data_IF_709491010202
#
_entry.id   IF_709491010202
#
_cell.length_a   1.000
_cell.length_b   1.000
_cell.length_c   1.000
_cell.angle_alpha   90.00
_cell.angle_beta   90.00
_cell.angle_gamma   90.00
#
_symmetry.space_group_name_H-M   'P 1'
#
loop_
_entity.id
_entity.type
_entity.pdbx_description
1 polymer ?
#
# COMPACT_ATOMS: atom_id res chain seq x y z
N UNK A 1 -11.02 -16.66 16.09
CA UNK A 1 -9.64 -17.61 15.59
C UNK A 1 -10.13 -17.00 13.86
N UNK A 2 -9.22 -16.98 13.13
CA UNK A 2 -8.91 -15.68 11.67
C UNK A 2 -8.63 -17.33 10.93
N UNK A 3 -8.29 -18.19 11.15
CA UNK A 3 -7.36 -19.28 10.15
C UNK A 3 -6.73 -20.30 10.92
N UNK A 4 -6.97 -21.48 10.25
CA UNK A 4 -6.35 -22.73 10.94
C UNK A 4 -5.40 -23.33 9.72
N UNK A 5 -3.90 -24.51 10.67
CA UNK A 5 -3.46 -24.94 9.61
C UNK A 5 -4.23 -26.04 8.44
N UNK A 6 -3.86 -25.88 7.31
CA UNK A 6 -4.74 -26.98 6.68
C UNK A 6 -3.93 -28.15 6.44
N UNK A 7 -3.12 -28.91 6.97
CA UNK A 7 -2.03 -30.30 6.87
C UNK A 7 -1.40 -30.19 7.96
N UNK A 8 -0.74 -31.27 8.21
CA UNK A 8 0.14 -32.03 8.64
C UNK A 8 0.17 -32.26 9.97
N UNK A 9 1.24 -31.56 11.18
CA UNK A 9 0.80 -31.47 12.67
C UNK A 9 0.25 -31.05 13.07
N UNK A 10 -0.24 -30.04 12.48
CA UNK A 10 -0.88 -28.50 12.82
C UNK A 10 -1.99 -28.93 12.55
N UNK A 11 -2.72 -29.91 11.66
CA UNK A 11 -3.97 -29.36 10.96
C UNK A 11 -4.86 -29.27 12.01
N UNK A 12 -5.68 -28.48 11.52
CA UNK A 12 -6.64 -28.10 12.39
C UNK A 12 -6.37 -26.41 13.68
N UNK A 13 -5.07 -27.16 13.54
CA UNK A 13 -5.00 -25.97 15.19
C UNK A 13 -5.16 -24.32 14.44
N UNK A 14 -4.80 -23.44 15.66
CA UNK A 14 -4.90 -21.93 15.19
C UNK A 14 -3.52 -21.74 14.20
N UNK A 15 -3.74 -21.23 12.77
CA UNK A 15 -2.08 -20.74 12.31
C UNK A 15 -2.60 -18.92 12.45
N UNK A 16 -3.41 -18.30 12.53
CA UNK A 16 -3.72 -16.60 13.11
C UNK A 16 -5.21 -16.65 13.59
N UNK A 17 -4.85 -16.18 14.99
CA UNK A 17 -5.81 -15.90 16.36
C UNK A 17 -6.11 -13.91 16.05
N UNK A 18 -7.05 -13.88 16.80
CA UNK A 18 -7.71 -12.57 17.09
C UNK A 18 -8.37 -12.31 18.69
N UNK A 19 -7.91 -10.91 18.97
CA UNK A 19 -8.57 -10.70 20.19
C UNK A 19 -8.74 -9.38 19.98
N UNK A 20 -9.94 -8.98 20.21
CA UNK A 20 -10.49 -7.48 20.93
C UNK A 20 -9.88 -7.06 22.56
N UNK A 21 -9.54 -6.09 22.60
CA UNK A 21 -8.75 -6.01 23.74
C UNK A 21 -9.09 -4.20 23.82
N UNK A 22 -9.94 -3.80 25.02
CA UNK A 22 -10.63 -2.46 24.80
C UNK A 22 -11.14 -1.80 23.44
N UNK A 23 -10.66 -0.80 22.76
CA UNK A 23 -10.87 -0.35 21.73
C UNK A 23 -10.22 -0.80 20.74
N UNK A 24 -9.35 -1.89 21.02
CA UNK A 24 -8.57 -2.16 19.74
C UNK A 24 -8.73 -3.87 19.91
N UNK A 25 -7.58 -4.15 18.99
CA UNK A 25 -7.43 -5.55 18.41
C UNK A 25 -5.97 -6.17 17.71
N UNK A 26 -5.48 -6.81 18.64
CA UNK A 26 -4.33 -7.86 18.41
C UNK A 26 -4.73 -9.39 17.82
N UNK A 27 -3.80 -9.06 16.87
CA UNK A 27 -3.75 -10.46 15.98
C UNK A 27 -2.59 -11.18 16.07
N UNK A 28 -2.47 -12.18 16.56
CA UNK A 28 -0.98 -13.30 16.35
C UNK A 28 -1.20 -14.25 15.32
N UNK A 29 -0.09 -14.06 14.12
CA UNK A 29 0.32 -15.03 13.09
C UNK A 29 1.27 -15.88 13.86
N UNK A 30 0.71 -17.42 13.78
CA UNK A 30 1.71 -18.41 14.03
C UNK A 30 2.51 -18.91 13.01
N UNK A 31 2.68 -17.98 11.89
CA UNK A 31 3.39 -18.99 10.63
C UNK A 31 4.19 -17.53 10.05
N UNK A 32 5.05 -18.22 8.84
CA UNK A 32 5.89 -16.58 8.18
C UNK A 32 4.32 -16.44 6.85
N UNK A 33 4.97 -14.85 6.68
CA UNK A 33 4.31 -14.68 5.83
C UNK A 33 5.03 -14.87 4.14
N UNK A 34 3.63 -15.01 3.59
CA UNK A 34 3.76 -15.16 1.89
C UNK A 34 3.05 -14.16 1.75
N UNK A 35 3.90 -13.69 0.43
CA UNK A 35 3.06 -12.67 -0.21
C UNK A 35 1.65 -12.79 -0.32
N UNK A 36 0.96 -13.82 -0.85
CA UNK A 36 -0.46 -13.96 -0.99
C UNK A 36 -1.36 -14.31 0.23
N UNK A 37 -0.26 -14.88 1.29
CA UNK A 37 -0.83 -14.21 2.87
C UNK A 37 -0.82 -13.09 3.42
N UNK A 38 -0.18 -12.06 3.06
CA UNK A 38 0.34 -11.19 3.65
C UNK A 38 -0.82 -10.50 2.60
N UNK A 39 -1.36 -10.02 1.30
CA UNK A 39 -2.18 -9.59 0.77
C UNK A 39 -3.94 -10.16 1.20
N UNK A 40 -4.37 -11.33 1.55
CA UNK A 40 -5.44 -11.61 2.14
C UNK A 40 -5.91 -11.02 3.62
N UNK A 41 -4.41 -11.32 4.34
CA UNK A 41 -4.29 -9.94 5.79
C UNK A 41 -4.61 -8.88 5.60
N UNK A 42 -3.77 -8.46 4.66
CA UNK A 42 -4.18 -6.57 4.94
C UNK A 42 -5.45 -6.52 4.33
N UNK A 43 -6.20 -7.29 3.20
CA UNK A 43 -7.72 -6.81 2.85
C UNK A 43 -8.76 -6.86 3.98
N UNK A 44 -8.22 -8.00 5.04
CA UNK A 44 -8.89 -8.20 6.11
C UNK A 44 -9.11 -7.79 7.34
N UNK A 45 -7.55 -6.67 7.79
CA UNK A 45 -7.22 -6.27 8.52
C UNK A 45 -7.53 -4.63 8.62
N UNK A 46 -7.04 -4.53 7.23
CA UNK A 46 -7.22 -2.70 7.27
C UNK A 46 -8.41 -2.23 6.82
N UNK A 47 -9.08 -2.41 6.16
CA UNK A 47 -10.03 -2.18 5.64
C UNK A 47 -11.74 -2.05 6.47
N UNK A 48 -11.30 -2.90 7.51
CA UNK A 48 -11.86 -2.49 9.13
C UNK A 48 -11.48 -1.25 9.93
N UNK A 49 -10.50 -1.21 9.79
CA UNK A 49 -9.73 -0.20 10.46
C UNK A 49 -9.38 1.72 9.52
N UNK A 50 -10.33 1.45 8.30
CA UNK A 50 -10.10 2.34 7.71
C UNK A 50 -8.41 2.96 7.17
N UNK A 51 -7.75 1.75 6.76
CA UNK A 51 -6.65 2.01 6.18
C UNK A 51 -6.70 1.73 4.84
N UNK A 52 -6.16 2.62 3.48
CA UNK A 52 -6.68 2.90 2.59
C UNK A 52 -5.40 3.02 2.09
N UNK A 53 -4.60 2.36 0.43
CA UNK A 53 -3.87 2.80 -0.35
C UNK A 53 -3.64 4.17 -0.55
N UNK A 54 -2.29 4.97 -0.86
CA UNK A 54 -2.08 6.31 -0.85
C UNK A 54 -2.82 6.22 -2.29
N UNK A 55 -2.79 5.68 -3.18
CA UNK A 55 -2.83 5.52 -4.20
C UNK A 55 -3.67 4.11 -4.89
N UNK A 56 -4.78 3.77 -5.21
CA UNK A 56 -5.38 2.18 -5.88
C UNK A 56 -4.59 1.75 -6.92
N UNK A 57 -4.38 0.48 -7.27
CA UNK A 57 -4.30 -0.49 -8.44
C UNK A 57 -3.48 0.16 -9.17
N UNK A 58 -1.82 0.27 -8.18
CA UNK A 58 -0.67 0.56 -8.63
C UNK A 58 -0.18 -0.76 -9.64
N UNK A 59 0.51 -0.71 -10.92
CA UNK A 59 1.04 -1.80 -11.68
C UNK A 59 2.31 -2.13 -10.84
N UNK A 60 2.41 -3.42 -11.18
CA UNK A 60 3.79 -4.48 -10.36
C UNK A 60 4.88 -3.16 -10.66
N UNK A 61 5.96 -3.09 -10.07
CA UNK A 61 7.08 -2.30 -9.95
C UNK A 61 7.10 -1.22 -9.48
N UNK A 62 6.07 -0.33 -9.02
CA UNK A 62 5.74 0.86 -8.64
C UNK A 62 5.15 0.84 -7.29
N UNK A 63 5.90 1.76 -6.96
CA UNK A 63 5.62 2.14 -4.89
C UNK A 63 5.55 3.59 -4.96
N UNK A 64 4.35 3.73 -3.81
CA UNK A 64 4.20 4.61 -3.97
C UNK A 64 3.93 4.99 -2.16
N UNK A 65 4.39 6.25 -1.65
CA UNK A 65 5.26 6.39 -0.40
C UNK A 65 4.05 7.84 -0.26
N UNK A 66 4.38 8.79 1.20
CA UNK A 66 4.02 9.89 1.19
C UNK A 66 5.11 10.57 2.45
N UNK A 67 4.83 11.33 2.33
CA UNK A 67 6.19 12.62 3.98
C UNK A 67 5.03 13.47 3.90
N UNK A 68 4.58 13.97 5.57
CA UNK A 68 3.95 14.85 5.25
C UNK A 68 3.87 15.56 6.85
N UNK A 69 4.09 16.61 6.87
CA UNK A 69 3.82 17.82 7.94
C UNK A 69 2.94 18.72 7.71
N UNK A 70 2.98 19.50 8.76
CA UNK A 70 1.83 20.71 8.89
C UNK A 70 1.42 21.43 7.74
N UNK A 71 2.38 21.82 6.64
CA UNK A 71 2.55 22.39 5.83
C UNK A 71 2.42 21.93 4.68
N UNK A 72 2.81 20.45 4.08
CA UNK A 72 3.05 20.19 3.13
C UNK A 72 2.69 18.47 3.06
N UNK A 73 2.33 18.38 1.83
CA UNK A 73 2.53 16.44 1.82
C UNK A 73 3.26 15.94 -0.02
N UNK A 74 3.81 15.62 0.36
CA UNK A 74 4.36 14.89 -0.51
C UNK A 74 4.41 13.69 -0.98
N UNK A 75 3.76 13.25 -2.14
CA UNK A 75 4.02 12.21 -2.73
C UNK A 75 4.61 11.48 -3.72
N UNK A 76 5.72 10.51 -3.36
CA UNK A 76 6.69 10.07 -4.01
C UNK A 76 6.39 8.94 -5.03
N UNK A 77 6.78 8.87 -5.97
CA UNK A 77 5.75 7.51 -7.22
C UNK A 77 7.46 7.27 -7.92
N UNK A 78 7.49 6.00 -7.53
CA UNK A 78 8.91 5.65 -8.26
C UNK A 78 8.38 4.32 -8.61
N UNK A 79 9.11 4.15 -9.98
CA UNK A 79 8.95 2.99 -10.87
C UNK A 79 10.22 2.16 -10.75
N UNK A 80 10.78 0.96 -9.89
CA UNK A 80 11.25 0.35 -10.20
C UNK A 80 11.72 -0.95 -11.59
N UNK A 81 10.67 -0.60 -12.55
CA UNK A 81 11.14 -1.55 -13.92
C UNK A 81 11.96 -0.56 -14.92
N UNK A 82 12.18 -0.94 -15.79
CA UNK A 82 13.28 -0.38 -16.97
C UNK A 82 12.45 -0.02 -17.39
N UNK A 83 10.77 -0.67 -17.81
CA UNK A 83 9.74 -0.36 -18.60
C UNK A 83 8.57 1.17 -18.26
N UNK A 84 8.24 1.84 -19.26
CA UNK A 84 7.75 2.70 -18.91
C UNK A 84 6.56 2.62 -18.31
N UNK A 85 5.91 3.44 -17.71
CA UNK A 85 4.09 3.07 -17.07
C UNK A 85 3.58 3.93 -16.90
N UNK A 86 2.45 3.97 -16.62
CA UNK A 86 1.41 5.37 -16.17
C UNK A 86 0.56 4.30 -15.18
N UNK A 87 0.28 5.62 -14.23
CA UNK A 87 -0.16 5.31 -12.95
C UNK A 87 -1.38 6.06 -12.69
N UNK A 88 -2.34 5.58 -12.83
CA UNK A 88 -3.69 6.34 -12.90
C UNK A 88 -4.20 6.39 -11.08
N UNK A 89 -5.27 7.39 -10.95
CA UNK A 89 -5.65 7.47 -9.42
C UNK A 89 -4.60 8.58 -8.21
N UNK A 90 -4.12 8.91 -9.22
CA UNK A 90 -2.59 10.02 -8.50
C UNK A 90 -3.05 10.99 -8.10
N UNK A 91 -3.49 11.35 -6.46
CA UNK A 91 -3.96 12.94 -6.26
C UNK A 91 -3.75 14.08 -6.93
N UNK A 92 -4.55 14.69 -7.58
CA UNK A 92 -4.03 16.24 -7.65
C UNK A 92 -2.95 17.01 -7.12
N UNK A 93 -1.60 17.51 -7.45
CA UNK A 93 -0.95 18.31 -7.27
C UNK A 93 0.14 18.72 -8.19
N UNK A 94 1.24 19.27 -7.77
CA UNK A 94 2.43 19.92 -8.55
C UNK A 94 3.43 18.71 -8.50
N UNK A 95 4.12 18.45 -9.95
CA UNK A 95 5.11 17.78 -9.90
C UNK A 95 6.46 18.34 -9.55
N UNK A 96 6.77 18.27 -8.34
CA UNK A 96 8.45 19.20 -8.68
C UNK A 96 9.74 18.72 -9.01
N UNK A 97 9.87 17.62 -10.05
CA UNK A 97 10.21 17.05 -10.87
C UNK A 97 10.00 17.37 -12.32
N UNK A 98 9.85 17.74 -12.37
CA UNK A 98 8.59 18.20 -14.15
C UNK A 98 8.10 19.53 -14.47
N UNK A 99 9.30 20.34 -13.89
CA UNK A 99 8.91 21.71 -13.97
C UNK A 99 7.27 22.28 -13.37
N UNK A 100 7.12 21.56 -12.15
CA UNK A 100 5.72 22.00 -11.39
C UNK A 100 4.53 21.44 -12.36
N UNK A 101 4.74 20.63 -13.30
CA UNK A 101 3.27 20.34 -14.33
C UNK A 101 2.39 20.20 -12.68
N UNK A 102 1.08 20.53 -13.71
CA UNK A 102 0.12 19.92 -12.83
C UNK A 102 -0.77 18.57 -13.27
N UNK A 103 -0.37 17.85 -12.47
CA UNK A 103 -0.86 16.22 -12.46
C UNK A 103 -2.66 16.11 -11.97
N UNK A 104 -3.28 15.71 -12.61
CA UNK A 104 -4.53 15.57 -12.50
C UNK A 104 -4.93 13.53 -12.95
N UNK A 105 -4.77 13.00 -11.57
CA UNK A 105 -5.43 11.51 -11.88
C UNK A 105 -4.04 10.54 -12.64
N UNK A 106 -3.22 11.04 -13.28
CA UNK A 106 -2.21 9.97 -14.07
C UNK A 106 -1.26 10.67 -14.36
N UNK A 107 -0.12 9.61 -14.09
CA UNK A 107 1.40 10.32 -14.26
C UNK A 107 1.87 9.17 -14.95
N UNK A 108 2.51 9.55 -15.72
CA UNK A 108 3.57 8.65 -17.03
C UNK A 108 5.05 8.95 -16.19
N UNK A 109 5.48 7.81 -16.14
CA UNK A 109 7.14 7.25 -15.30
C UNK A 109 8.23 6.74 -16.90
N UNK A 110 8.75 7.28 -16.87
CA UNK A 110 9.90 6.19 -17.87
C UNK A 110 10.30 5.27 -16.54
N UNK A 111 11.24 4.30 -17.73
CA UNK A 111 12.13 3.10 -16.72
C UNK A 111 12.83 3.96 -16.03
N UNK A 112 12.61 3.43 -14.68
CA UNK A 112 13.50 3.87 -13.37
C UNK A 112 13.19 5.72 -12.94
N UNK A 113 12.07 6.04 -13.60
CA UNK A 113 11.54 7.39 -13.03
C UNK A 113 10.88 7.54 -12.16
N UNK A 114 10.36 8.64 -11.66
CA UNK A 114 10.38 9.21 -10.75
C UNK A 114 9.54 10.37 -10.56
N UNK A 115 8.55 10.98 -9.66
CA UNK A 115 7.62 11.66 -9.70
C UNK A 115 7.85 12.36 -7.81
N UNK A 116 7.86 13.74 -7.88
CA UNK A 116 7.53 14.24 -6.53
C UNK A 116 6.18 14.89 -6.31
N UNK A 117 4.93 14.55 -6.02
CA UNK A 117 3.71 15.37 -6.19
C UNK A 117 3.50 15.84 -5.14
N UNK A 118 3.91 17.35 -4.92
CA UNK A 118 3.15 18.42 -3.78
C UNK A 118 1.68 18.65 -3.96
N UNK A 119 0.67 17.52 -2.71
CA UNK A 119 -0.36 17.27 -3.11
C UNK A 119 -1.32 19.12 -2.96
N UNK A 120 -2.41 19.16 -3.40
CA UNK A 120 -3.11 20.38 -3.34
C UNK A 120 -4.09 19.86 -1.85
N UNK A 121 -4.12 21.00 -0.76
CA UNK A 121 -4.81 21.12 0.39
C UNK A 121 -6.32 20.57 0.25
#
# INVERSE_FOLDING_TARGET
MIAAWSNRYAEGQPMATSRKLGKGQVVYLGTYLKPDLTEALTERLFAPAGIEPLVGGLPEGVEVTMRMNEERRLLFVQNYTDQAVAVGGVPAGRDLLDGEKILRGRLELEGYGCAIVELEG
#
